data_IF_323397428775
#
_entry.id   IF_323397428775
#
_cell.length_a   1.000
_cell.length_b   1.000
_cell.length_c   1.000
_cell.angle_alpha   90.00
_cell.angle_beta   90.00
_cell.angle_gamma   90.00
#
_symmetry.space_group_name_H-M   'P 1'
#
loop_
_entity.id
_entity.type
_entity.pdbx_description
1 polymer ?
#
# COMPACT_ATOMS: atom_id res chain seq x y z
N UNK A 1 -9.48 28.97 59.12
CA UNK A 1 -9.18 27.55 58.64
C UNK A 1 -10.13 27.52 57.60
N UNK A 2 -10.65 26.79 56.46
CA UNK A 2 -8.84 26.46 55.27
C UNK A 2 -9.28 26.94 54.21
N UNK A 3 -8.58 27.45 53.42
CA UNK A 3 -8.46 27.53 51.96
C UNK A 3 -8.70 26.37 50.79
N UNK A 4 -9.28 26.53 49.91
CA UNK A 4 -9.22 25.42 49.03
C UNK A 4 -8.73 25.68 47.93
N UNK A 5 -7.77 24.94 47.41
CA UNK A 5 -6.65 24.83 46.96
C UNK A 5 -6.84 23.96 45.52
N UNK A 6 -7.54 24.03 44.15
CA UNK A 6 -8.19 23.73 43.74
C UNK A 6 -6.43 23.48 42.55
N UNK A 7 -6.22 22.10 42.23
CA UNK A 7 -4.80 21.68 41.75
C UNK A 7 -5.15 22.00 40.57
N UNK A 8 -5.31 22.61 39.16
CA UNK A 8 -4.80 22.41 37.30
C UNK A 8 -3.74 22.05 37.38
N UNK A 9 -3.81 20.26 37.08
CA UNK A 9 -2.47 20.34 36.51
C UNK A 9 -2.68 20.75 35.18
N UNK A 10 -1.47 21.46 35.07
CA UNK A 10 -0.67 22.04 33.79
C UNK A 10 -0.35 21.12 32.66
N UNK A 11 -1.29 20.60 31.85
CA UNK A 11 -0.96 19.82 30.40
C UNK A 11 -0.29 21.24 29.55
N UNK A 12 0.66 20.94 29.74
CA UNK A 12 2.26 22.31 28.75
C UNK A 12 1.61 20.91 27.14
N UNK A 13 0.87 21.93 26.55
CA UNK A 13 0.78 21.20 25.07
C UNK A 13 2.20 21.89 24.27
N UNK A 14 2.94 20.45 24.49
CA UNK A 14 4.16 21.19 23.40
C UNK A 14 3.78 21.37 21.58
N UNK A 15 3.77 22.04 21.42
CA UNK A 15 3.42 22.72 19.66
C UNK A 15 4.78 22.43 19.24
N UNK A 16 4.80 20.83 18.20
CA UNK A 16 5.54 20.58 17.34
C UNK A 16 5.47 21.07 16.23
N UNK A 17 6.34 22.27 16.14
CA UNK A 17 6.71 22.76 14.21
C UNK A 17 6.70 21.76 13.22
N UNK A 18 6.04 21.21 13.00
CA UNK A 18 6.31 20.16 12.17
C UNK A 18 6.83 21.22 10.97
N UNK A 19 8.10 21.13 10.31
CA UNK A 19 8.96 21.37 8.81
C UNK A 19 8.04 20.50 7.80
N UNK A 20 7.27 21.21 6.82
CA UNK A 20 6.66 20.53 6.25
C UNK A 20 8.42 20.62 5.18
N UNK A 21 9.16 19.99 4.83
CA UNK A 21 10.00 19.86 3.80
C UNK A 21 9.55 19.83 2.48
N UNK A 22 10.48 20.79 1.73
CA UNK A 22 9.84 21.28 0.52
C UNK A 22 9.12 19.95 0.09
N UNK A 23 7.60 19.55 -0.66
CA UNK A 23 7.28 18.84 -0.90
C UNK A 23 7.27 18.77 -3.24
N UNK A 24 8.71 17.97 -3.33
CA UNK A 24 8.78 17.03 -4.75
C UNK A 24 7.86 15.97 -4.72
N UNK A 25 7.74 15.82 -5.58
CA UNK A 25 7.03 14.44 -6.06
C UNK A 25 7.93 13.75 -6.27
N UNK A 26 7.77 12.72 -5.87
CA UNK A 26 8.62 11.59 -5.75
C UNK A 26 8.13 10.36 -6.55
N UNK A 27 8.84 9.12 -7.43
CA UNK A 27 8.18 8.15 -7.89
C UNK A 27 9.22 7.18 -6.70
N UNK A 28 8.69 5.70 -6.20
CA UNK A 28 9.28 4.83 -5.46
C UNK A 28 8.21 3.42 -5.70
N UNK A 29 9.11 2.51 -5.66
CA UNK A 29 8.54 1.48 -5.97
C UNK A 29 8.22 0.94 -4.55
N UNK A 30 7.79 -0.37 -4.32
CA UNK A 30 8.03 -1.04 -2.81
C UNK A 30 9.31 -1.56 -3.16
N UNK A 31 9.31 -1.39 -1.48
CA UNK A 31 10.86 -1.73 -0.95
C UNK A 31 10.94 -2.65 -0.09
N UNK A 32 9.92 -3.42 0.18
CA UNK A 32 9.72 -4.93 0.86
C UNK A 32 8.75 -5.72 0.81
N UNK A 33 7.68 -6.74 1.50
CA UNK A 33 6.97 -7.41 1.01
C UNK A 33 6.63 -7.63 3.06
N UNK A 34 5.67 -7.15 3.57
CA UNK A 34 5.59 -7.42 4.67
C UNK A 34 4.39 -8.18 4.89
N UNK A 35 3.49 -8.99 3.96
CA UNK A 35 3.20 -9.87 4.69
C UNK A 35 1.74 -9.98 3.03
N UNK A 36 1.43 -11.53 2.74
CA UNK A 36 0.12 -11.69 1.71
C UNK A 36 -0.64 -13.02 2.12
N UNK A 37 -1.33 -12.96 1.40
CA UNK A 37 -2.67 -14.04 1.77
C UNK A 37 -2.08 -15.26 1.09
N UNK A 38 -1.62 -15.28 -0.22
CA UNK A 38 -1.14 -16.76 -0.84
C UNK A 38 0.00 -15.81 -1.74
N UNK A 39 0.83 -17.37 -2.47
CA UNK A 39 1.82 -16.69 -3.54
C UNK A 39 1.50 -18.24 -4.14
N UNK A 40 1.97 -18.27 -5.53
CA UNK A 40 1.57 -19.31 -6.76
C UNK A 40 2.73 -19.95 -6.44
N UNK A 41 4.22 -20.14 -6.15
CA UNK A 41 5.30 -20.49 -5.27
C UNK A 41 6.55 -19.75 -4.47
N UNK A 42 7.65 -19.75 -4.14
CA UNK A 42 8.64 -19.81 -3.36
C UNK A 42 10.05 -18.92 -5.12
N UNK A 43 9.71 -20.17 -5.92
CA UNK A 43 10.69 -19.84 -7.07
C UNK A 43 9.84 -19.00 -8.12
N UNK A 44 8.73 -18.96 -8.50
CA UNK A 44 8.21 -18.32 -9.23
C UNK A 44 6.41 -17.69 -8.94
N UNK A 45 7.01 -16.47 -9.55
CA UNK A 45 5.00 -15.60 -9.14
C UNK A 45 5.17 -15.48 -7.95
N UNK A 46 6.17 -15.25 -7.03
CA UNK A 46 6.16 -15.07 -5.62
C UNK A 46 6.01 -13.69 -5.11
N UNK A 47 5.45 -13.26 -4.11
CA UNK A 47 5.48 -12.14 -3.37
C UNK A 47 6.44 -10.96 -3.59
N UNK A 48 7.65 -11.48 -3.52
CA UNK A 48 9.24 -10.90 -3.43
C UNK A 48 9.50 -10.75 -5.07
N UNK A 49 8.42 -10.73 -6.27
CA UNK A 49 8.00 -10.24 -7.27
C UNK A 49 8.16 -8.79 -7.16
N UNK A 50 7.22 -8.35 -6.42
CA UNK A 50 6.53 -6.40 -6.34
C UNK A 50 7.60 -6.02 -6.02
N UNK A 51 8.81 -6.22 -5.42
CA UNK A 51 9.83 -5.83 -4.86
C UNK A 51 10.42 -4.89 -6.37
N UNK A 52 10.76 -3.43 -6.24
CA UNK A 52 11.78 -2.68 -6.97
C UNK A 52 10.78 -2.35 -8.26
N UNK A 53 11.59 -1.82 -9.02
CA UNK A 53 10.77 -1.56 -10.37
C UNK A 53 10.22 -2.55 -10.92
N UNK A 54 9.04 -2.37 -11.65
CA UNK A 54 8.22 -3.34 -12.68
C UNK A 54 9.34 -3.98 -13.82
N UNK A 55 9.11 -5.23 -13.71
CA UNK A 55 10.27 -5.83 -15.01
C UNK A 55 9.44 -6.36 -15.57
N UNK A 56 8.04 -6.90 -15.90
CA UNK A 56 7.12 -7.53 -16.45
C UNK A 56 6.79 -6.66 -17.74
N UNK A 57 6.24 -5.27 -16.93
CA UNK A 57 5.56 -4.09 -18.23
C UNK A 57 6.64 -3.66 -18.91
N UNK A 58 6.33 -3.16 -20.21
CA UNK A 58 5.32 -3.39 -20.42
C UNK A 58 4.66 -4.58 -21.65
N UNK A 59 5.13 -5.73 -21.34
CA UNK A 59 4.92 -6.78 -22.30
C UNK A 59 3.77 -7.51 -21.10
N UNK A 60 2.82 -8.14 -21.53
CA UNK A 60 2.03 -8.59 -21.13
C UNK A 60 1.80 -10.09 -21.34
N UNK A 61 0.96 -11.02 -20.48
CA UNK A 61 1.01 -12.06 -20.62
C UNK A 61 1.47 -12.51 -19.15
N UNK A 62 1.52 -14.18 -18.93
CA UNK A 62 2.26 -14.54 -17.53
C UNK A 62 3.59 -14.88 -17.53
N UNK A 63 3.98 -14.19 -16.94
CA UNK A 63 5.54 -14.15 -16.47
C UNK A 63 5.84 -14.56 -14.64
N UNK A 64 7.05 -15.68 -14.88
CA UNK A 64 7.34 -15.76 -13.58
C UNK A 64 8.19 -14.20 -12.20
N UNK A 65 8.15 -13.56 -13.19
CA UNK A 65 8.70 -12.05 -12.01
C UNK A 65 7.70 -11.42 -11.99
N UNK A 66 6.15 -11.77 -12.02
CA UNK A 66 5.00 -10.96 -11.82
C UNK A 66 4.42 -12.14 -10.23
N UNK A 67 4.11 -10.95 -9.32
CA UNK A 67 2.91 -11.90 -8.75
C UNK A 67 2.06 -12.34 -9.11
N UNK A 68 1.66 -13.79 -8.55
CA UNK A 68 0.32 -14.59 -8.89
C UNK A 68 -0.08 -14.94 -7.16
N UNK A 69 -1.25 -14.82 -6.90
CA UNK A 69 -1.37 -15.67 -5.54
C UNK A 69 -2.32 -16.99 -6.18
N UNK A 70 -2.03 -17.91 -5.22
CA UNK A 70 -2.41 -19.18 -5.00
C UNK A 70 -3.20 -19.46 -4.14
N UNK A 71 -4.25 -19.37 -3.86
CA UNK A 71 -5.68 -19.30 -2.87
C UNK A 71 -5.93 -20.29 -2.77
N UNK A 72 -6.71 -20.67 -1.56
CA UNK A 72 -6.90 -22.16 -0.83
C UNK A 72 -8.57 -21.99 -1.42
N UNK A 73 -8.79 -23.66 -1.73
CA UNK A 73 -10.58 -23.63 -1.92
C UNK A 73 -11.36 -22.92 -1.26
N UNK A 74 -11.81 -22.41 -1.75
CA UNK A 74 -13.08 -20.88 -1.10
C UNK A 74 -12.86 -19.67 -0.59
N UNK A 75 -11.48 -19.19 -1.12
CA UNK A 75 -11.18 -18.27 -0.95
C UNK A 75 -11.27 -17.42 -1.83
N UNK A 76 -12.06 -16.30 -1.83
CA UNK A 76 -12.35 -15.54 -2.79
C UNK A 76 -11.78 -14.00 -3.05
N UNK A 77 -10.50 -13.42 -2.19
CA UNK A 77 -10.29 -12.10 -2.17
C UNK A 77 -8.86 -12.31 -1.57
N UNK A 78 -7.89 -11.85 -2.24
CA UNK A 78 -6.28 -12.10 -1.97
C UNK A 78 -5.39 -11.13 -2.09
N UNK A 79 -4.90 -10.67 -1.24
CA UNK A 79 -3.79 -9.78 -0.78
C UNK A 79 -2.23 -9.32 -0.70
N UNK A 80 -2.02 -8.28 -1.01
CA UNK A 80 -0.56 -8.47 -0.68
C UNK A 80 -0.11 -7.26 0.48
N UNK A 81 0.47 -6.79 0.65
CA UNK A 81 0.80 -5.45 1.71
C UNK A 81 2.13 -5.55 1.48
N UNK A 82 2.85 -4.08 0.97
CA UNK A 82 3.56 -3.66 0.59
C UNK A 82 4.24 -2.77 1.77
N UNK A 83 6.03 -2.76 1.65
CA UNK A 83 6.60 -1.48 2.59
C UNK A 83 7.11 -0.44 1.78
N UNK A 84 6.72 0.79 1.85
CA UNK A 84 7.58 1.88 0.99
C UNK A 84 9.33 2.29 1.43
N UNK A 85 10.09 2.69 1.06
CA UNK A 85 11.33 2.92 1.32
C UNK A 85 11.10 3.97 2.40
N UNK A 86 10.35 4.92 2.11
CA UNK A 86 10.06 6.42 2.92
C UNK A 86 8.29 6.82 3.22
N UNK A 87 7.74 6.64 4.53
CA UNK A 87 6.28 7.65 4.76
C UNK A 87 6.15 8.32 3.43
N UNK A 88 5.21 8.45 2.60
CA UNK A 88 5.04 9.47 2.15
C UNK A 88 3.25 9.97 1.91
N UNK A 89 2.83 11.17 1.65
CA UNK A 89 1.46 11.66 1.24
C UNK A 89 1.56 11.13 -0.37
N UNK A 90 0.13 10.02 -0.53
CA UNK A 90 0.43 9.53 -2.13
C UNK A 90 -0.51 10.61 -2.75
N UNK A 91 0.44 10.32 -4.05
CA UNK A 91 -0.51 11.29 -5.16
C UNK A 91 -1.04 10.48 -5.74
N UNK A 92 0.08 9.41 -6.45
CA UNK A 92 -0.96 8.34 -7.46
C UNK A 92 -0.50 6.90 -6.96
N UNK A 93 -1.34 5.89 -7.50
CA UNK A 93 -0.75 4.32 -7.56
C UNK A 93 -0.46 3.84 -8.68
N UNK A 94 0.30 3.42 -9.77
CA UNK A 94 -0.01 2.85 -10.43
C UNK A 94 0.24 1.15 -10.50
N UNK A 95 -0.43 0.57 -10.66
CA UNK A 95 -0.51 -1.44 -10.31
C UNK A 95 -0.38 -1.67 -12.46
N UNK A 96 0.23 -2.73 -12.55
CA UNK A 96 0.76 -3.41 -13.87
C UNK A 96 0.46 -4.46 -13.56
N UNK A 97 -1.11 -4.74 -14.06
CA UNK A 97 -1.59 -6.49 -14.03
C UNK A 97 -1.37 -7.11 -15.44
N UNK A 98 -0.30 -7.79 -15.27
CA UNK A 98 -0.01 -8.23 -17.02
C UNK A 98 -0.64 -9.50 -17.31
N UNK A 99 -1.10 -10.50 -16.66
CA UNK A 99 -2.04 -11.33 -16.99
C UNK A 99 -3.20 -11.26 -15.95
N UNK A 100 -4.58 -11.91 -17.05
CA UNK A 100 -5.85 -11.53 -16.71
C UNK A 100 -6.10 -10.32 -15.69
N UNK A 101 -5.89 -9.12 -16.64
CA UNK A 101 -6.03 -7.95 -16.01
C UNK A 101 -7.47 -7.38 -15.25
N UNK A 102 -7.69 -6.63 -14.55
CA UNK A 102 -9.35 -6.47 -13.97
C UNK A 102 -9.74 -7.33 -12.34
N UNK A 103 -8.84 -7.91 -12.03
CA UNK A 103 -8.83 -8.29 -10.53
C UNK A 103 -8.25 -7.76 -9.36
N UNK A 104 -7.99 -6.33 -9.24
CA UNK A 104 -7.39 -5.75 -8.74
C UNK A 104 -8.89 -4.87 -7.86
N UNK A 105 -9.03 -5.55 -7.05
CA UNK A 105 -10.74 -4.68 -6.06
C UNK A 105 -10.82 -3.70 -5.29
N UNK A 106 -9.61 -3.00 -5.16
CA UNK A 106 -9.09 -2.25 -3.68
C UNK A 106 -7.66 -1.87 -3.32
N UNK A 107 -7.48 -1.06 -3.24
CA UNK A 107 -6.42 -0.39 -2.74
C UNK A 107 -6.07 0.32 -1.46
N UNK A 108 -5.26 0.48 -0.58
CA UNK A 108 -5.79 0.40 0.87
C UNK A 108 -4.37 1.17 1.51
N UNK A 109 -3.91 2.20 1.94
CA UNK A 109 -2.60 2.55 2.68
C UNK A 109 -3.16 2.66 4.15
N UNK A 110 -1.90 2.28 5.10
CA UNK A 110 -2.12 2.47 6.38
C UNK A 110 -1.25 4.09 6.54
N UNK A 111 -2.16 4.49 7.48
CA UNK A 111 -2.07 6.20 7.68
C UNK A 111 -0.88 6.48 8.53
N UNK A 112 -0.82 4.97 9.96
CA UNK A 112 0.29 5.45 10.66
C UNK A 112 1.36 4.02 10.34
N UNK A 113 2.55 4.45 9.85
CA UNK A 113 3.79 3.37 9.49
C UNK A 113 4.06 2.44 10.74
N UNK A 114 4.14 3.11 12.20
CA UNK A 114 3.90 2.37 13.71
C UNK A 114 3.04 1.36 13.69
N UNK A 115 1.62 1.49 13.08
CA UNK A 115 0.60 0.24 13.47
C UNK A 115 1.24 -0.65 12.09
N UNK A 116 1.77 -0.30 10.62
CA UNK A 116 2.14 -1.60 9.61
C UNK A 116 2.79 -2.40 10.03
N UNK A 117 3.44 -2.87 10.86
CA UNK A 117 4.51 -3.42 10.86
C UNK A 117 3.33 -4.57 12.40
N UNK A 118 2.94 -4.27 12.82
CA UNK A 118 2.07 -5.04 14.08
C UNK A 118 0.89 -6.23 13.42
N UNK A 119 0.38 -5.25 12.43
CA UNK A 119 -0.72 -6.37 11.54
C UNK A 119 -0.16 -7.22 10.60
N UNK A 120 0.90 -7.56 10.74
CA UNK A 120 1.99 -8.84 9.73
C UNK A 120 2.05 -10.20 10.34
N UNK A 121 1.18 -10.15 11.16
CA UNK A 121 0.76 -11.87 11.75
C UNK A 121 0.16 -12.79 10.75
N UNK A 122 0.88 -13.57 11.08
CA UNK A 122 0.70 -15.02 10.04
C UNK A 122 -0.87 -15.87 10.18
N UNK A 123 -1.93 -15.34 9.94
CA UNK A 123 -3.50 -16.07 9.96
C UNK A 123 -4.12 -15.00 10.13
N UNK A 124 -4.45 -13.67 10.54
CA UNK A 124 -5.13 -12.56 11.07
C UNK A 124 -5.66 -11.98 9.59
N UNK A 125 -7.43 -12.70 9.06
CA UNK A 125 -7.89 -11.73 8.04
C UNK A 125 -7.91 -10.41 8.08
N UNK A 126 -7.41 -9.59 7.55
CA UNK A 126 -8.07 -8.12 7.35
C UNK A 126 -8.46 -7.36 8.78
N UNK A 127 -7.87 -7.59 10.24
CA UNK A 127 -7.93 -6.86 11.40
C UNK A 127 -7.45 -5.50 10.49
N UNK A 128 -7.92 -4.56 10.31
CA UNK A 128 -7.05 -3.51 9.14
C UNK A 128 -7.14 -1.85 10.14
N UNK A 129 -7.22 -2.37 11.92
CA UNK A 129 -6.84 -1.75 11.95
C UNK A 129 -5.56 -0.34 12.06
N UNK A 130 -5.83 1.17 11.26
CA UNK A 130 -5.21 1.88 10.95
C UNK A 130 -5.12 1.97 9.05
N UNK A 131 -5.70 0.68 8.47
CA UNK A 131 -5.74 0.76 7.11
C UNK A 131 -6.59 1.33 5.82
N UNK A 132 -6.49 2.69 5.73
CA UNK A 132 -8.02 3.18 4.88
C UNK A 132 -7.85 2.96 3.66
N UNK A 133 -9.26 2.86 2.88
CA UNK A 133 -9.25 2.71 1.65
C UNK A 133 -9.30 3.60 0.80
N UNK A 134 -8.56 3.80 -0.49
CA UNK A 134 -8.21 4.95 -1.44
C UNK A 134 -8.79 4.93 -2.51
N UNK A 135 -8.91 3.52 -2.65
CA UNK A 135 -9.65 3.31 -4.03
C UNK A 135 -10.44 1.77 -4.29
N UNK A 136 -11.60 1.90 -4.35
CA UNK A 136 -12.36 0.53 -5.43
C UNK A 136 -12.74 0.48 -6.74
N UNK A 137 -12.75 -0.92 -7.01
CA UNK A 137 -13.05 -1.16 -8.46
C UNK A 137 -14.21 -0.76 -8.52
N UNK A 138 -15.00 0.39 -9.53
CA UNK A 138 -16.32 1.03 -9.24
C UNK A 138 -16.92 1.93 -8.65
N UNK A 139 -15.76 2.56 -8.15
CA UNK A 139 -16.25 4.06 -7.39
C UNK A 139 -15.52 5.52 -8.64
N UNK A 140 -15.77 5.13 -9.62
CA UNK A 140 -15.54 6.26 -10.86
C UNK A 140 -14.23 7.00 -10.88
N UNK A 141 -13.52 6.66 -9.93
CA UNK A 141 -12.06 7.41 -9.74
C UNK A 141 -10.97 6.70 -10.45
N UNK A 142 -11.11 5.85 -11.53
CA UNK A 142 -10.05 5.46 -12.31
C UNK A 142 -9.56 6.38 -12.98
N UNK A 143 -8.15 7.64 -12.77
CA UNK A 143 -7.72 8.13 -13.82
C UNK A 143 -7.17 7.43 -14.63
N UNK A 144 -7.57 6.84 -15.20
CA UNK A 144 -6.78 6.66 -16.89
C UNK A 144 -6.49 7.74 -17.34
N UNK A 145 -5.72 8.99 -17.00
CA UNK A 145 -4.86 9.58 -17.85
C UNK A 145 -3.78 9.05 -18.41
N UNK A 146 -3.87 8.33 -19.24
CA UNK A 146 -2.48 8.33 -20.32
C UNK A 146 -1.86 9.54 -20.58
N UNK A 147 -0.73 9.65 -20.32
CA UNK A 147 0.20 10.68 -20.11
C UNK A 147 -0.09 11.17 -22.27
N UNK A 148 -1.01 12.00 -22.95
CA UNK A 148 -1.45 12.48 -23.94
C UNK A 148 0.04 13.17 -24.50
N UNK A 149 0.56 11.69 -25.24
CA UNK A 149 1.59 12.39 -25.89
C UNK A 149 3.06 11.34 -25.96
N UNK A 150 2.73 10.25 -26.30
CA UNK A 150 3.55 9.14 -26.93
C UNK A 150 3.66 9.45 -28.56
N UNK A 151 4.65 10.00 -29.56
CA UNK A 151 4.62 9.82 -30.72
C UNK A 151 4.54 8.36 -30.98
N UNK A 152 4.02 8.71 -32.24
CA UNK A 152 4.07 7.19 -32.87
C UNK A 152 5.48 6.77 -33.55
N UNK A 153 5.70 5.51 -33.58
CA UNK A 153 7.37 5.25 -34.10
C UNK A 153 6.42 3.78 -35.16
#
# INVERSE_FOLDING_TARGET
VGGGGGTVCGASAASAVVTVAQRGVITQHAASVLAFSSQFSKAENGARAIVGKPVVYPRAGHDPRAWAPAPPAGSTREWIRLGLSRPVLLSAVTVFETANPGHVLSIRICANPATAGRAAGAGGGASDGGWLTVWTAGDGRTSQRAPSGAPAV
#
